data_IF_204019471529
#
_entry.id   IF_204019471529
#
_cell.length_a   1.000
_cell.length_b   1.000
_cell.length_c   1.000
_cell.angle_alpha   90.00
_cell.angle_beta   90.00
_cell.angle_gamma   90.00
#
_symmetry.space_group_name_H-M   'P 1'
#
loop_
_entity.id
_entity.type
_entity.pdbx_description
1 polymer ?
#
# COMPACT_ATOMS: atom_id res chain seq x y z
N UNK A 1 27.72 -0.71 58.47
CA UNK A 1 28.24 -0.93 57.73
C UNK A 1 28.09 -2.27 56.86
N UNK A 2 27.75 -3.35 57.55
CA UNK A 2 27.57 -4.48 56.51
C UNK A 2 26.56 -4.63 55.54
N UNK A 3 25.45 -3.77 56.29
CA UNK A 3 23.97 -3.85 55.45
C UNK A 3 24.34 -2.73 53.96
N UNK A 4 25.13 -2.22 54.00
CA UNK A 4 25.43 -1.30 52.72
C UNK A 4 26.09 -2.60 52.02
N UNK A 5 27.06 -3.25 52.16
CA UNK A 5 28.18 -3.82 51.48
C UNK A 5 26.63 -5.14 51.05
N UNK A 6 25.91 -5.61 51.62
CA UNK A 6 24.85 -6.49 51.30
C UNK A 6 24.44 -6.42 49.93
N UNK A 7 23.68 -5.37 50.38
CA UNK A 7 22.91 -4.73 49.50
C UNK A 7 23.24 -4.08 48.00
N UNK A 8 24.77 -3.69 47.92
CA UNK A 8 25.51 -3.85 46.91
C UNK A 8 25.49 -4.76 46.27
N UNK A 9 25.73 -6.39 46.90
CA UNK A 9 26.12 -7.38 46.13
C UNK A 9 24.94 -7.96 46.05
N UNK A 10 23.90 -7.55 46.40
CA UNK A 10 22.51 -8.16 45.82
C UNK A 10 22.29 -7.46 44.37
N UNK A 11 22.28 -5.62 44.38
CA UNK A 11 21.89 -5.33 42.95
C UNK A 11 23.44 -5.74 42.06
N UNK A 12 24.36 -5.98 42.13
CA UNK A 12 25.47 -6.52 41.40
C UNK A 12 25.13 -7.67 40.75
N UNK A 13 24.71 -8.60 41.02
CA UNK A 13 24.13 -10.18 41.14
C UNK A 13 22.90 -10.05 40.11
N UNK A 14 21.57 -9.00 40.67
CA UNK A 14 20.85 -8.49 39.75
C UNK A 14 21.26 -8.02 38.40
N UNK A 15 21.95 -6.86 38.55
CA UNK A 15 23.10 -6.75 36.86
C UNK A 15 23.60 -7.99 36.35
N UNK A 16 24.08 -8.64 37.25
CA UNK A 16 24.67 -9.90 36.13
C UNK A 16 23.61 -10.53 35.74
N UNK A 17 22.18 -11.18 36.54
CA UNK A 17 20.80 -11.91 36.00
C UNK A 17 20.30 -11.11 34.61
N UNK A 18 20.73 -10.14 35.16
CA UNK A 18 19.85 -9.06 33.93
C UNK A 18 20.91 -9.05 31.88
N UNK A 19 22.08 -8.97 32.62
CA UNK A 19 22.84 -9.57 31.32
C UNK A 19 22.87 -10.61 31.00
N UNK A 20 23.08 -11.90 31.32
CA UNK A 20 22.17 -13.26 31.23
C UNK A 20 20.90 -13.38 30.52
N UNK A 21 20.12 -13.01 31.24
CA UNK A 21 18.50 -12.87 30.36
C UNK A 21 18.75 -12.07 28.93
N UNK A 22 19.52 -10.84 28.93
CA UNK A 22 19.80 -9.84 27.59
C UNK A 22 20.68 -10.58 26.70
N UNK A 23 21.52 -10.94 27.16
CA UNK A 23 22.40 -12.21 26.57
C UNK A 23 21.11 -13.29 25.58
N UNK A 24 20.67 -14.03 26.47
CA UNK A 24 20.21 -14.99 26.35
C UNK A 24 18.59 -14.65 25.08
N UNK A 25 18.11 -13.81 25.14
CA UNK A 25 17.49 -12.96 24.68
C UNK A 25 17.78 -12.50 22.92
N UNK A 26 19.42 -11.81 23.15
CA UNK A 26 19.73 -11.81 21.85
C UNK A 26 20.59 -12.66 21.03
N UNK A 27 20.34 -13.83 21.64
CA UNK A 27 20.77 -15.57 20.90
C UNK A 27 19.48 -16.05 20.08
N UNK A 28 18.65 -15.65 20.83
CA UNK A 28 17.10 -16.52 20.51
C UNK A 28 16.87 -15.49 19.51
N UNK A 29 16.68 -14.28 19.37
CA UNK A 29 16.66 -13.47 18.26
C UNK A 29 17.46 -13.43 16.49
N UNK A 30 18.48 -13.77 17.03
CA UNK A 30 19.91 -14.24 16.13
C UNK A 30 19.12 -15.58 15.50
N UNK A 31 18.72 -16.76 16.19
CA UNK A 31 18.80 -18.04 15.80
C UNK A 31 16.75 -17.52 15.07
N UNK A 32 16.04 -16.85 15.00
CA UNK A 32 14.78 -16.18 14.79
C UNK A 32 15.31 -15.34 12.97
N UNK A 33 16.45 -15.04 13.02
CA UNK A 33 16.59 -14.08 12.17
C UNK A 33 17.59 -14.89 11.15
N UNK A 34 18.22 -16.20 11.50
CA UNK A 34 18.62 -17.52 10.53
C UNK A 34 17.88 -18.20 10.08
N UNK A 35 16.69 -18.37 11.11
CA UNK A 35 15.26 -19.20 10.48
C UNK A 35 14.72 -18.31 9.13
N UNK A 36 14.71 -16.84 9.22
CA UNK A 36 13.86 -16.59 8.74
C UNK A 36 14.61 -16.69 7.38
N UNK A 37 16.26 -16.31 7.18
CA UNK A 37 17.29 -16.28 5.81
C UNK A 37 17.05 -17.93 5.39
N UNK A 38 16.56 -19.00 6.14
CA UNK A 38 16.46 -19.92 5.66
C UNK A 38 14.92 -20.06 4.55
N UNK A 39 14.40 -19.69 5.17
CA UNK A 39 12.95 -19.69 4.88
C UNK A 39 12.58 -18.81 3.37
N UNK A 40 13.71 -17.90 3.22
CA UNK A 40 13.95 -17.08 1.86
C UNK A 40 14.38 -18.07 0.82
N UNK A 41 15.27 -18.73 1.51
CA UNK A 41 16.22 -19.89 0.32
C UNK A 41 15.02 -20.95 0.09
N UNK A 42 14.45 -21.32 0.73
CA UNK A 42 13.65 -22.36 0.37
C UNK A 42 12.50 -21.68 -0.66
N UNK A 43 12.36 -20.72 -0.85
CA UNK A 43 10.94 -20.01 -1.27
C UNK A 43 11.43 -19.91 -3.10
N UNK A 44 13.37 -19.35 -2.78
CA UNK A 44 13.79 -18.88 -3.90
C UNK A 44 14.40 -19.92 -4.82
N UNK A 45 14.07 -21.42 -4.08
CA UNK A 45 14.56 -22.77 -5.18
C UNK A 45 13.17 -23.26 -5.73
N UNK A 46 12.08 -22.78 -4.94
CA UNK A 46 11.03 -23.59 -5.44
C UNK A 46 10.41 -22.68 -6.81
N UNK A 47 10.20 -21.18 -6.90
CA UNK A 47 10.38 -20.66 -8.12
C UNK A 47 10.64 -21.07 -8.88
N UNK A 48 12.07 -21.75 -9.58
CA UNK A 48 12.82 -21.70 -10.83
C UNK A 48 12.61 -23.46 -11.30
N UNK A 49 11.74 -24.04 -10.83
CA UNK A 49 11.38 -25.53 -11.12
C UNK A 49 10.47 -25.18 -12.24
N UNK A 50 10.46 -24.91 -13.54
CA UNK A 50 10.09 -24.74 -14.60
C UNK A 50 8.72 -25.34 -14.81
N UNK A 51 7.59 -24.81 -14.74
CA UNK A 51 6.05 -25.34 -15.50
C UNK A 51 6.30 -25.10 -16.94
N UNK A 52 7.03 -25.67 -17.47
CA UNK A 52 6.89 -26.09 -18.73
C UNK A 52 5.45 -26.93 -19.33
N UNK A 53 4.32 -26.45 -19.10
CA UNK A 53 3.08 -26.51 -19.25
C UNK A 53 2.61 -25.84 -20.82
N UNK A 54 2.96 -26.49 -21.61
CA UNK A 54 2.14 -26.94 -22.86
C UNK A 54 1.04 -26.27 -23.16
N UNK A 55 1.18 -25.23 -24.01
CA UNK A 55 0.38 -24.55 -24.98
C UNK A 55 -0.29 -25.23 -26.19
N UNK A 56 -1.57 -25.89 -25.12
CA UNK A 56 -2.84 -26.56 -26.33
C UNK A 56 -3.77 -24.88 -26.43
N UNK A 57 -3.95 -24.48 -27.69
CA UNK A 57 -4.25 -24.25 -27.99
C UNK A 57 -5.98 -24.37 -28.33
N UNK A 58 -6.71 -24.04 -27.23
CA UNK A 58 -8.44 -24.27 -27.29
C UNK A 58 -8.77 -22.85 -27.81
N UNK A 59 -9.07 -22.98 -29.52
CA UNK A 59 -9.63 -22.04 -30.00
C UNK A 59 -11.42 -22.10 -29.22
N UNK A 60 -11.51 -21.13 -28.61
CA UNK A 60 -13.02 -20.90 -28.12
C UNK A 60 -13.74 -19.87 -29.72
N UNK A 61 -14.90 -20.83 -30.35
CA UNK A 61 -15.49 -20.18 -31.41
C UNK A 61 -16.57 -19.28 -30.50
N UNK A 62 -16.59 -18.17 -31.19
CA UNK A 62 -17.62 -17.28 -30.26
C UNK A 62 -18.69 -17.25 -31.20
N UNK A 63 -20.07 -18.47 -30.94
CA UNK A 63 -21.10 -18.63 -31.71
C UNK A 63 -21.94 -16.59 -31.10
N UNK A 64 -21.82 -15.97 -32.32
CA UNK A 64 -22.88 -14.87 -32.62
C UNK A 64 -24.44 -15.86 -32.08
N UNK A 65 -24.75 -15.07 -31.08
CA UNK A 65 -26.24 -15.04 -30.90
C UNK A 65 -27.10 -13.80 -31.94
N UNK A 66 -27.99 -14.76 -32.73
CA UNK A 66 -28.95 -13.72 -34.09
C UNK A 66 -30.09 -13.52 -32.93
N UNK A 67 -29.95 -12.14 -33.35
CA UNK A 67 -31.28 -11.10 -32.72
C UNK A 67 -32.64 -11.63 -33.23
N UNK A 68 -33.35 -11.91 -32.23
CA UNK A 68 -34.93 -11.98 -32.56
C UNK A 68 -35.55 -11.02 -31.94
N UNK A 69 -36.31 -9.56 -32.44
CA UNK A 69 -37.00 -9.01 -31.67
C UNK A 69 -38.29 -9.37 -31.64
N UNK A 70 -38.79 -10.20 -30.40
CA UNK A 70 -40.27 -10.04 -30.16
C UNK A 70 -41.02 -8.59 -29.47
N UNK A 71 -42.05 -8.18 -30.15
CA UNK A 71 -42.54 -7.22 -30.41
C UNK A 71 -43.85 -7.42 -28.99
N UNK A 72 -44.26 -6.36 -28.34
CA UNK A 72 -45.17 -6.00 -27.78
C UNK A 72 -45.22 -5.01 -26.77
N UNK A 73 -45.30 -3.67 -27.05
CA UNK A 73 -46.45 -2.94 -26.94
C UNK A 73 -47.15 -2.77 -25.40
N UNK A 74 -46.70 -2.27 -24.69
CA UNK A 74 -47.69 -1.20 -23.85
C UNK A 74 -46.98 0.37 -24.09
N UNK A 75 -48.31 1.28 -24.49
CA UNK A 75 -48.33 2.52 -24.47
C UNK A 75 -47.41 3.09 -23.03
N UNK A 76 -47.03 4.14 -22.93
CA UNK A 76 -47.32 5.93 -22.44
C UNK A 76 -46.13 6.69 -22.91
N UNK A 77 -46.56 7.82 -23.47
CA UNK A 77 -46.04 8.51 -23.73
C UNK A 77 -45.20 9.70 -22.51
N UNK A 78 -43.82 9.55 -22.70
CA UNK A 78 -42.98 10.31 -22.54
C UNK A 78 -41.44 10.90 -23.35
N UNK A 79 -42.01 12.06 -23.91
CA UNK A 79 -40.95 13.04 -24.87
C UNK A 79 -39.94 13.05 -24.57
N UNK A 80 -38.51 12.17 -24.92
CA UNK A 80 -37.08 12.47 -24.50
C UNK A 80 -36.63 12.92 -25.50
N UNK A 81 -36.23 13.81 -25.78
CA UNK A 81 -35.79 14.53 -27.01
C UNK A 81 -34.10 13.75 -26.87
N UNK A 82 -33.34 12.99 -27.79
CA UNK A 82 -32.13 12.86 -27.92
C UNK A 82 -31.58 13.54 -28.62
N UNK A 83 -30.62 14.04 -27.95
CA UNK A 83 -29.29 14.64 -28.65
C UNK A 83 -28.22 13.97 -29.03
N UNK A 84 -28.32 14.28 -30.13
CA UNK A 84 -27.16 13.16 -31.14
C UNK A 84 -25.66 13.34 -30.53
N UNK A 85 -24.83 13.01 -29.63
CA UNK A 85 -23.32 12.71 -30.07
C UNK A 85 -23.36 12.16 -31.16
N UNK A 86 -22.64 13.32 -31.59
CA UNK A 86 -21.98 13.01 -32.83
C UNK A 86 -20.46 12.29 -32.11
N UNK A 87 -20.31 11.39 -33.30
CA UNK A 87 -18.93 10.47 -33.16
C UNK A 87 -17.52 11.19 -33.75
N UNK A 88 -16.92 12.02 -33.08
CA UNK A 88 -15.43 12.41 -33.14
C UNK A 88 -14.83 10.99 -33.44
N UNK A 89 -14.09 10.92 -34.58
CA UNK A 89 -13.70 9.85 -34.95
C UNK A 89 -11.64 10.62 -34.93
N UNK A 90 -11.42 11.23 -34.25
CA UNK A 90 -10.09 11.69 -34.52
C UNK A 90 -8.74 10.94 -34.02
N UNK A 91 -8.89 9.96 -35.51
CA UNK A 91 -7.23 9.32 -36.07
C UNK A 91 -6.18 10.44 -35.91
N UNK A 92 -5.40 10.70 -34.60
CA UNK A 92 -4.14 10.95 -34.73
C UNK A 92 -2.85 10.45 -35.63
N UNK A 93 -3.08 10.31 -36.64
CA UNK A 93 -1.82 9.74 -37.41
C UNK A 93 -0.86 10.07 -37.52
N UNK A 94 -0.41 8.95 -36.23
CA UNK A 94 1.33 9.14 -36.31
C UNK A 94 2.28 9.29 -37.98
N UNK A 95 2.08 10.09 -37.92
CA UNK A 95 3.29 10.56 -39.55
C UNK A 95 5.09 10.29 -38.30
N UNK A 96 4.86 8.80 -39.54
CA UNK A 96 6.61 8.40 -39.38
C UNK A 96 7.78 9.24 -39.31
N UNK A 97 8.40 9.01 -38.40
CA UNK A 97 9.68 9.93 -38.40
C UNK A 97 10.92 9.10 -38.88
N UNK A 98 11.33 9.93 -40.12
CA UNK A 98 12.43 8.73 -40.38
C UNK A 98 13.49 9.14 -39.87
N UNK A 99 13.88 7.85 -38.98
CA UNK A 99 15.19 7.96 -38.26
C UNK A 99 16.09 7.48 -39.37
N UNK A 100 16.78 8.13 -40.03
CA UNK A 100 17.96 7.72 -40.72
C UNK A 100 19.24 8.96 -40.85
N UNK A 101 19.38 9.35 -39.98
CA UNK A 101 20.66 10.08 -40.15
C UNK A 101 22.17 9.21 -39.06
N UNK A 102 22.64 8.05 -39.92
CA UNK A 102 23.65 8.01 -39.14
C UNK A 102 24.86 9.03 -39.35
N UNK A 103 25.41 9.48 -38.00
CA UNK A 103 26.29 10.34 -37.45
C UNK A 103 27.40 9.78 -37.51
N UNK A 104 28.51 8.93 -38.57
CA UNK A 104 30.03 8.65 -38.89
C UNK A 104 30.87 10.06 -38.58
N UNK A 105 30.60 10.68 -36.87
CA UNK A 105 32.02 11.24 -36.68
C UNK A 105 32.25 11.18 -35.46
N UNK A 106 33.54 10.66 -35.54
CA UNK A 106 34.43 9.86 -34.25
C UNK A 106 35.21 10.78 -34.65
N UNK A 107 35.96 12.15 -33.43
CA UNK A 107 36.45 12.97 -33.11
C UNK A 107 37.51 12.54 -31.91
N UNK A 108 38.21 11.99 -32.58
CA UNK A 108 39.50 11.63 -31.76
C UNK A 108 40.30 13.06 -31.50
N UNK A 109 40.25 13.40 -30.46
CA UNK A 109 40.94 14.53 -29.75
C UNK A 109 41.02 15.27 -28.68
N UNK A 110 41.38 14.44 -27.72
CA UNK A 110 42.86 15.13 -26.90
C UNK A 110 43.16 14.39 -25.78
N UNK A 111 44.70 13.83 -25.89
CA UNK A 111 45.72 13.82 -24.85
C UNK A 111 45.91 14.78 -23.61
N UNK A 112 45.87 14.44 -22.30
CA UNK A 112 46.55 15.33 -21.77
C UNK A 112 45.98 16.19 -20.50
N UNK A 113 45.55 15.48 -19.11
CA UNK A 113 45.67 16.45 -18.04
C UNK A 113 45.49 15.47 -17.13
N UNK A 114 46.40 14.27 -17.22
CA UNK A 114 46.44 13.94 -15.80
C UNK A 114 47.48 14.85 -14.47
N UNK A 115 46.37 15.30 -13.30
CA UNK A 115 46.84 15.58 -12.73
C UNK A 115 46.51 16.72 -11.56
N UNK A 116 45.85 17.08 -11.59
CA UNK A 116 44.37 17.97 -10.42
C UNK A 116 43.73 17.08 -10.15
N UNK A 117 43.47 16.75 -8.97
CA UNK A 117 42.93 15.88 -7.54
C UNK A 117 42.64 17.32 -7.30
N UNK A 118 41.28 18.25 -8.09
CA UNK A 118 39.88 18.22 -7.40
C UNK A 118 39.31 17.79 -6.53
N UNK A 119 39.42 18.01 -5.55
CA UNK A 119 38.18 17.37 -4.18
C UNK A 119 36.76 17.80 -4.40
N UNK A 120 36.67 16.57 -5.20
CA UNK A 120 35.02 16.70 -6.07
C UNK A 120 33.98 16.35 -4.89
N UNK A 121 34.69 15.80 -3.67
CA UNK A 121 33.51 15.40 -3.04
C UNK A 121 32.68 16.24 -2.42
N UNK A 122 32.84 17.54 -2.33
CA UNK A 122 31.64 18.85 -1.97
C UNK A 122 30.46 19.18 -2.70
N UNK A 123 30.61 18.73 -3.46
CA UNK A 123 28.89 19.08 -4.54
C UNK A 123 28.34 17.71 -4.18
N UNK A 124 28.24 16.71 -3.50
CA UNK A 124 27.39 15.29 -3.90
C UNK A 124 26.57 15.66 -2.26
N UNK A 125 26.92 16.56 -1.28
CA UNK A 125 26.66 16.73 0.18
C UNK A 125 25.44 17.81 0.12
N UNK A 126 25.78 18.78 -1.32
CA UNK A 126 24.86 19.84 -1.23
C UNK A 126 23.28 18.88 -2.00
N UNK A 127 23.95 18.34 -3.09
CA UNK A 127 22.85 17.55 -3.69
C UNK A 127 21.70 17.06 -2.65
N UNK A 128 22.72 16.30 -2.08
CA UNK A 128 21.61 15.36 -1.05
C UNK A 128 20.99 16.30 0.00
N UNK A 129 21.57 17.06 0.49
CA UNK A 129 20.39 18.09 1.27
C UNK A 129 19.88 18.86 1.01
N UNK A 130 19.66 19.28 -0.53
CA UNK A 130 18.43 19.60 -0.99
C UNK A 130 17.07 18.67 -1.47
N UNK A 131 17.67 17.24 -1.99
CA UNK A 131 16.91 16.23 -2.26
C UNK A 131 15.78 15.73 -0.51
N UNK A 132 16.73 15.74 0.45
CA UNK A 132 16.23 15.83 1.80
C UNK A 132 14.96 16.74 2.43
N UNK A 133 15.19 17.95 2.06
CA UNK A 133 14.43 19.12 2.69
C UNK A 133 12.82 18.97 1.16
N UNK A 134 13.10 18.50 0.43
CA UNK A 134 11.79 18.20 -0.81
C UNK A 134 11.15 17.31 -0.44
N UNK A 135 11.53 15.82 0.41
CA UNK A 135 11.23 14.77 0.84
C UNK A 135 11.01 15.12 2.25
N UNK A 136 11.50 16.16 3.09
CA UNK A 136 10.35 16.38 4.37
C UNK A 136 9.13 17.58 3.78
N UNK A 137 9.19 18.62 3.24
CA UNK A 137 8.36 19.34 2.59
C UNK A 137 7.04 17.88 1.94
N UNK A 138 7.21 17.04 1.27
CA UNK A 138 6.58 16.36 0.69
C UNK A 138 5.79 15.20 1.87
N UNK A 139 6.54 14.90 2.63
CA UNK A 139 5.56 14.07 4.26
C UNK A 139 5.40 15.16 5.11
N UNK A 140 5.13 16.70 4.61
CA UNK A 140 4.39 17.74 5.36
C UNK A 140 3.17 17.61 4.95
N UNK A 141 3.22 17.80 3.26
CA UNK A 141 1.97 17.82 2.69
C UNK A 141 1.29 16.50 2.65
N UNK A 142 1.66 15.42 2.65
CA UNK A 142 1.52 13.75 2.67
C UNK A 142 0.32 14.00 4.46
N UNK A 143 0.29 14.48 5.15
CA UNK A 143 0.42 14.76 6.72
C UNK A 143 -0.96 15.92 6.71
N UNK A 144 -0.70 16.73 6.05
CA UNK A 144 -2.08 17.65 6.06
C UNK A 144 -3.11 17.01 4.82
N UNK A 145 -3.08 16.44 3.99
CA UNK A 145 -3.57 16.02 2.73
C UNK A 145 -4.40 14.71 4.21
N UNK A 146 -3.47 14.12 4.77
CA UNK A 146 -4.38 13.00 5.47
C UNK A 146 -5.25 13.56 6.76
N UNK A 147 -4.49 14.63 7.27
CA UNK A 147 -5.31 15.60 8.18
C UNK A 147 -6.81 15.85 8.23
N UNK A 148 -6.54 16.74 6.72
CA UNK A 148 -7.81 17.04 5.68
C UNK A 148 -8.40 16.16 5.59
N UNK A 149 -8.93 14.62 4.96
CA UNK A 149 -9.54 13.34 5.18
C UNK A 149 -9.69 12.81 5.90
N UNK A 150 -9.32 13.04 7.18
CA UNK A 150 -9.54 12.54 8.67
C UNK A 150 -10.23 13.42 9.16
N UNK A 151 -10.44 14.52 9.15
CA UNK A 151 -11.27 15.44 9.60
C UNK A 151 -13.03 15.50 8.95
N UNK A 152 -12.70 15.33 7.81
CA UNK A 152 -14.20 15.08 7.36
C UNK A 152 -14.98 14.03 7.68
N UNK A 153 -14.20 13.20 8.14
CA UNK A 153 -15.37 11.85 8.90
C UNK A 153 -16.04 12.38 9.92
N UNK A 154 -17.46 11.86 10.00
CA UNK A 154 -18.19 12.44 11.53
C UNK A 154 -17.94 11.13 12.46
N UNK A 155 -18.47 11.69 13.68
CA UNK A 155 -18.43 10.79 14.83
C UNK A 155 -18.11 9.37 14.16
N UNK A 156 -19.45 9.15 13.83
CA UNK A 156 -19.79 7.72 13.46
C UNK A 156 -18.92 6.77 12.56
N UNK A 157 -18.67 7.72 11.36
CA UNK A 157 -17.76 6.79 10.44
C UNK A 157 -15.92 7.07 10.94
N UNK A 158 -15.32 7.50 11.87
CA UNK A 158 -14.53 7.42 12.95
C UNK A 158 -14.09 6.26 13.50
N UNK A 159 -15.80 6.27 14.42
CA UNK A 159 -15.63 5.02 15.47
C UNK A 159 -15.83 3.41 14.53
N UNK A 160 -16.61 3.79 13.43
CA UNK A 160 -16.26 2.20 12.38
C UNK A 160 -15.17 1.94 12.07
N UNK A 161 -13.86 3.45 11.38
CA UNK A 161 -12.99 3.15 11.11
C UNK A 161 -11.53 2.31 12.00
N UNK A 162 -11.92 3.29 13.12
CA UNK A 162 -11.30 2.50 14.46
C UNK A 162 -11.24 1.18 14.89
N UNK A 163 -12.87 1.19 15.31
CA UNK A 163 -12.62 -0.36 15.47
C UNK A 163 -12.30 -1.06 14.11
N UNK A 164 -12.37 -1.06 13.13
CA UNK A 164 -11.78 -1.92 11.60
C UNK A 164 -10.32 -2.25 12.17
N UNK A 165 -9.24 -0.83 12.58
CA UNK A 165 -8.51 -1.04 12.94
C UNK A 165 -7.81 -2.05 14.46
N UNK A 166 -8.96 -1.86 15.13
CA UNK A 166 -8.52 -2.83 16.55
C UNK A 166 -8.18 -4.27 16.15
N UNK A 167 -9.41 -4.40 15.83
CA UNK A 167 -10.18 -5.77 14.88
C UNK A 167 -8.75 -6.39 14.21
N UNK A 168 -8.54 -5.42 13.43
CA UNK A 168 -7.24 -5.79 12.18
C UNK A 168 -6.21 -6.13 13.09
N UNK A 169 -5.90 -5.28 14.25
CA UNK A 169 -4.26 -5.56 14.57
C UNK A 169 -4.90 -6.69 15.80
N UNK A 170 -5.79 -6.99 15.95
CA UNK A 170 -6.30 -8.29 17.34
C UNK A 170 -5.83 -9.59 15.79
N UNK A 171 -6.11 -9.41 14.72
CA UNK A 171 -5.92 -10.27 13.85
C UNK A 171 -7.04 -11.15 13.70
N UNK A 172 -7.79 -10.08 13.73
CA UNK A 172 -9.66 -10.85 13.38
C UNK A 172 -10.01 -10.50 12.05
N UNK A 173 -10.31 -11.89 11.49
CA UNK A 173 -11.03 -11.06 10.34
C UNK A 173 -11.87 -10.27 10.19
N UNK A 174 -12.05 -8.96 10.09
CA UNK A 174 -13.32 -7.90 9.89
C UNK A 174 -14.38 -8.21 8.71
N UNK A 175 -15.49 -8.54 8.93
CA UNK A 175 -16.64 -8.95 8.15
C UNK A 175 -17.48 -7.62 8.92
N UNK A 176 -18.49 -7.55 8.20
CA UNK A 176 -19.87 -6.61 8.23
C UNK A 176 -20.52 -6.75 9.49
N UNK A 177 -21.02 -8.41 9.79
CA UNK A 177 -21.37 -9.28 10.52
C UNK A 177 -20.87 -9.09 11.92
N UNK A 178 -19.26 -8.39 12.41
CA UNK A 178 -18.61 -8.60 13.36
C UNK A 178 -18.61 -7.64 13.97
N UNK A 179 -18.33 -6.38 12.76
CA UNK A 179 -18.45 -4.65 12.74
C UNK A 179 -19.77 -4.31 13.40
N UNK A 180 -20.84 -5.28 13.20
CA UNK A 180 -22.35 -5.03 13.52
C UNK A 180 -22.59 -5.03 14.85
N UNK A 181 -22.20 -6.17 14.98
CA UNK A 181 -22.33 -6.65 16.56
C UNK A 181 -21.72 -5.78 17.46
N UNK A 182 -19.93 -6.05 17.21
CA UNK A 182 -19.68 -5.06 18.41
C UNK A 182 -20.09 -3.75 18.54
N UNK A 183 -20.60 -2.79 16.89
CA UNK A 183 -20.96 -1.36 17.26
C UNK A 183 -22.34 -1.20 17.89
N UNK A 184 -23.44 -2.26 17.32
CA UNK A 184 -24.75 -2.16 18.27
C UNK A 184 -25.60 -2.05 16.94
N UNK A 185 -25.09 -2.20 15.47
CA UNK A 185 -25.39 -1.50 14.65
C UNK A 185 -26.12 -1.87 13.29
N UNK A 186 -26.91 -1.88 12.30
CA UNK A 186 -27.41 -2.98 11.47
C UNK A 186 -26.16 -2.93 10.20
N UNK A 187 -26.08 -4.27 9.55
CA UNK A 187 -24.72 -4.38 8.77
C UNK A 187 -25.21 -3.43 7.57
N UNK A 188 -26.67 -3.16 7.43
CA UNK A 188 -26.78 -1.84 6.38
C UNK A 188 -26.12 -0.74 6.55
N UNK A 189 -26.43 -0.65 7.98
CA UNK A 189 -25.58 1.20 8.52
C UNK A 189 -23.97 0.97 8.23
N UNK A 190 -23.50 -0.10 8.58
CA UNK A 190 -22.16 -0.36 8.55
C UNK A 190 -21.43 -0.62 7.21
N UNK A 191 -22.37 -0.99 6.13
CA UNK A 191 -22.06 -0.98 4.70
C UNK A 191 -21.80 0.38 4.27
N UNK A 192 -22.85 1.08 4.68
CA UNK A 192 -22.62 2.45 4.29
C UNK A 192 -21.89 3.30 4.88
N UNK A 193 -21.57 3.42 6.28
CA UNK A 193 -20.33 4.12 6.85
C UNK A 193 -19.18 3.33 5.85
N UNK A 194 -18.46 2.27 5.69
CA UNK A 194 -17.73 2.26 5.11
C UNK A 194 -17.37 2.51 3.66
N UNK A 195 -18.56 2.43 2.61
CA UNK A 195 -18.39 3.44 1.59
C UNK A 195 -18.08 4.75 1.85
N UNK A 196 -18.88 5.56 2.90
CA UNK A 196 -18.48 6.66 2.93
C UNK A 196 -16.85 7.05 3.41
N UNK A 197 -16.79 6.02 4.36
CA UNK A 197 -15.03 6.40 4.51
C UNK A 197 -13.98 6.06 2.99
N UNK A 198 -14.65 5.16 2.18
CA UNK A 198 -13.76 4.95 1.08
C UNK A 198 -14.13 5.97 0.04
N UNK A 199 -15.17 7.24 -0.07
CA UNK A 199 -15.72 7.62 -0.89
C UNK A 199 -14.54 9.14 -0.27
N UNK A 200 -14.50 9.17 0.67
CA UNK A 200 -13.69 10.50 1.41
C UNK A 200 -12.37 10.23 0.97
N UNK A 201 -11.86 8.87 0.61
CA UNK A 201 -10.10 8.81 0.22
C UNK A 201 -9.19 8.24 1.33
N UNK A 202 -9.96 7.44 2.16
CA UNK A 202 -9.37 6.43 2.88
C UNK A 202 -9.38 5.60 2.70
N UNK A 203 -8.16 4.49 2.07
CA UNK A 203 -7.69 3.17 1.65
C UNK A 203 -7.95 1.98 1.64
N UNK A 204 -9.50 1.61 2.01
CA UNK A 204 -10.04 0.23 2.72
C UNK A 204 -10.27 -0.54 1.43
N UNK A 205 -9.23 -2.51 1.61
CA UNK A 205 -9.68 -2.91 0.64
C UNK A 205 -11.08 -3.95 0.95
N UNK A 206 -11.42 -4.55 0.14
CA UNK A 206 -12.65 -5.38 0.56
C UNK A 206 -12.48 -6.51 0.03
N UNK A 207 -12.26 -8.01 0.12
CA UNK A 207 -12.16 -8.89 -0.05
C UNK A 207 -13.24 -9.95 0.28
N UNK A 208 -13.20 -9.94 -1.24
CA UNK A 208 -14.79 -11.10 -1.30
C UNK A 208 -14.30 -13.03 -1.02
N UNK A 209 -14.48 -13.70 0.05
CA UNK A 209 -14.51 -14.85 -0.09
C UNK A 209 -15.51 -15.70 0.13
N UNK A 210 -15.32 -17.07 -0.88
CA UNK A 210 -16.45 -17.83 -0.91
C UNK A 210 -17.82 -17.26 -1.62
N UNK A 211 -17.71 -15.80 -2.49
CA UNK A 211 -18.76 -15.53 -3.20
C UNK A 211 -20.29 -15.03 -1.61
N UNK A 212 -19.55 -15.52 -0.58
CA UNK A 212 -20.93 -14.85 0.61
C UNK A 212 -20.11 -14.25 1.99
N UNK A 213 -18.91 -13.85 1.68
CA UNK A 213 -18.51 -12.97 3.00
C UNK A 213 -17.54 -11.76 2.79
N UNK A 214 -18.17 -10.71 2.83
CA UNK A 214 -16.63 -9.63 2.71
C UNK A 214 -15.82 -8.98 3.49
N UNK A 215 -14.21 -9.76 3.47
CA UNK A 215 -13.53 -8.77 4.52
C UNK A 215 -12.96 -7.77 3.96
N UNK A 216 -13.32 -6.49 5.55
CA UNK A 216 -12.23 -5.32 5.35
C UNK A 216 -10.88 -5.51 5.38
N UNK A 217 -10.57 -4.68 4.98
CA UNK A 217 -8.94 -5.00 5.74
C UNK A 217 -8.24 -2.97 5.11
N UNK A 218 -7.67 -2.48 6.07
CA UNK A 218 -6.81 -1.64 5.78
C UNK A 218 -5.51 -1.51 4.97
N UNK A 219 -5.62 -0.88 3.93
CA UNK A 219 -4.19 -0.81 3.10
C UNK A 219 -3.30 -0.70 3.85
N UNK A 220 -2.45 -1.55 3.61
CA UNK A 220 -0.57 -1.98 4.33
C UNK A 220 -0.16 -0.71 4.42
N UNK A 221 -0.31 0.28 3.13
CA UNK A 221 0.42 1.16 2.81
C UNK A 221 0.02 2.71 3.90
N UNK A 222 -1.12 1.99 3.89
CA UNK A 222 -2.16 3.42 4.75
C UNK A 222 -1.54 3.32 6.11
N UNK A 223 -1.62 1.90 6.72
CA UNK A 223 -1.68 1.41 8.00
C UNK A 223 0.08 1.92 8.03
N UNK A 224 0.99 1.86 7.10
CA UNK A 224 2.50 2.03 7.66
C UNK A 224 2.65 3.73 8.18
N UNK A 225 1.90 4.37 7.04
CA UNK A 225 1.86 5.74 6.92
C UNK A 225 1.40 6.11 8.38
N UNK A 226 -0.18 5.57 9.20
CA UNK A 226 -0.58 6.56 10.04
C UNK A 226 -1.24 5.24 10.91
N UNK A 227 -0.52 5.26 12.21
CA UNK A 227 -1.45 4.07 13.38
C UNK A 227 -2.59 4.81 13.68
N UNK A 228 -3.33 3.92 14.19
CA UNK A 228 -4.42 4.63 14.96
C UNK A 228 -4.36 5.44 16.11
N UNK A 229 -3.60 5.67 17.05
CA UNK A 229 -3.04 6.59 17.59
C UNK A 229 -2.99 7.84 17.36
N UNK A 230 -2.05 7.59 15.72
CA UNK A 230 -2.24 8.80 15.00
C UNK A 230 -3.24 10.00 14.13
N UNK A 231 -4.42 9.07 14.13
CA UNK A 231 -5.46 9.35 13.26
C UNK A 231 -6.39 10.02 14.13
N UNK A 232 -6.19 9.30 15.43
CA UNK A 232 -7.17 9.85 16.58
C UNK A 232 -6.54 11.46 16.76
N UNK A 233 -5.60 11.56 17.09
CA UNK A 233 -4.39 12.68 17.32
C UNK A 233 -5.25 13.82 16.01
N UNK A 234 -4.56 13.28 15.03
CA UNK A 234 -4.68 13.84 13.61
C UNK A 234 -6.08 14.55 13.73
N UNK A 235 -7.13 14.28 14.15
CA UNK A 235 -8.71 14.35 14.21
C UNK A 235 -9.01 15.40 15.60
N UNK A 236 -8.22 15.79 16.81
CA UNK A 236 -8.75 16.43 17.76
C UNK A 236 -7.78 17.51 17.90
N UNK A 237 -6.80 17.93 16.67
CA UNK A 237 -5.87 19.01 15.93
C UNK A 237 -7.12 20.08 15.15
#
# INVERSE_FOLDING_TARGET
>A
MDYIKEAFQKVKEDINNLNFEFNSIKEELNEIQNSILQLFSLLDSKTNSSTDRSYNSAFRQINKTSNSPTINSFNENLLFKDYKQGIITSSSGNKGVSTDRQTDQQTDTSTGNNGVISSKDSHNIRDSISKTSTILNQLDEIKRELRLKIKKLTNQEMLVLSTIYQLEDQGHLVDYSLLSNYLNLTQSSIRDYVQRISLKGIPLTKEKINNKRIILHISEDFRKLASLNTLISLRDI
#
